data_IF_993294684528
#
_entry.id   IF_993294684528
#
_cell.length_a   1.000
_cell.length_b   1.000
_cell.length_c   1.000
_cell.angle_alpha   90.00
_cell.angle_beta   90.00
_cell.angle_gamma   90.00
#
_symmetry.space_group_name_H-M   'P 1'
#
loop_
_entity.id
_entity.type
_entity.pdbx_description
1 polymer ?
#
# COMPACT_ATOMS: atom_id res chain seq x y z
N UNK A 1 0.38 -7.59 10.96
CA UNK A 1 1.25 -8.90 10.82
C UNK A 1 1.88 -8.78 9.43
N UNK A 2 2.98 -9.12 9.89
CA UNK A 2 4.37 -9.26 9.10
C UNK A 2 4.72 -10.42 8.57
N UNK A 3 5.38 -10.99 7.21
CA UNK A 3 6.13 -11.86 6.82
C UNK A 3 6.98 -11.74 6.69
N UNK A 4 8.04 -13.14 6.86
CA UNK A 4 9.25 -13.50 6.91
C UNK A 4 9.88 -13.84 5.51
N UNK A 5 10.65 -13.69 4.86
CA UNK A 5 10.98 -14.38 3.41
C UNK A 5 11.74 -15.81 4.07
N UNK A 6 10.85 -16.86 3.57
CA UNK A 6 11.27 -18.16 3.44
C UNK A 6 12.68 -18.46 2.89
N UNK A 7 12.88 -17.89 2.13
CA UNK A 7 13.71 -17.74 0.94
C UNK A 7 14.29 -16.54 0.12
N UNK A 8 15.89 -16.54 -0.61
CA UNK A 8 15.72 -14.60 -1.43
C UNK A 8 14.69 -15.26 -2.50
N UNK A 9 14.44 -13.60 -2.48
CA UNK A 9 13.53 -13.48 -3.66
C UNK A 9 13.85 -12.15 -4.28
N UNK A 10 14.09 -12.32 -5.61
CA UNK A 10 14.41 -10.64 -5.99
C UNK A 10 12.81 -10.01 -7.00
N UNK A 11 12.24 -9.25 -6.03
CA UNK A 11 11.74 -8.08 -6.43
C UNK A 11 10.94 -8.00 -8.05
N UNK A 12 10.57 -8.80 -9.14
CA UNK A 12 10.06 -8.71 -10.16
C UNK A 12 11.98 -7.65 -11.58
N UNK A 13 10.99 -6.66 -11.77
CA UNK A 13 12.20 -5.93 -13.09
C UNK A 13 12.84 -4.74 -11.50
N UNK A 14 12.08 -4.92 -10.28
CA UNK A 14 12.93 -3.67 -9.36
C UNK A 14 14.63 -4.00 -9.65
N UNK A 15 15.13 -5.04 -9.27
CA UNK A 15 16.06 -5.22 -9.13
C UNK A 15 16.69 -5.74 -7.42
N UNK A 16 15.58 -5.41 -6.50
CA UNK A 16 15.37 -5.39 -5.22
C UNK A 16 15.50 -6.97 -5.27
N UNK A 17 16.83 -7.35 -3.99
CA UNK A 17 16.57 -8.92 -3.38
C UNK A 17 16.12 -8.76 -2.31
N UNK A 18 15.25 -9.49 -1.66
CA UNK A 18 14.63 -9.68 0.06
C UNK A 18 15.33 -10.84 -0.13
N UNK A 19 16.61 -10.80 0.68
CA UNK A 19 16.98 -12.23 1.77
C UNK A 19 16.06 -13.28 2.64
N UNK A 20 16.83 -14.21 2.51
CA UNK A 20 16.09 -15.02 3.40
C UNK A 20 15.99 -15.15 4.92
N UNK A 21 14.99 -14.63 5.33
CA UNK A 21 14.50 -13.92 7.20
C UNK A 21 14.40 -12.92 7.28
N UNK A 22 14.58 -12.29 6.15
CA UNK A 22 14.41 -10.80 6.37
C UNK A 22 13.10 -10.44 6.11
N UNK A 23 12.11 -9.75 7.32
CA UNK A 23 11.27 -8.89 7.67
C UNK A 23 10.53 -8.56 6.62
N UNK A 24 9.45 -8.42 5.96
CA UNK A 24 8.69 -7.99 4.84
C UNK A 24 7.43 -7.32 5.80
N UNK A 25 7.58 -5.82 5.75
CA UNK A 25 5.92 -4.87 6.25
C UNK A 25 5.81 -4.29 5.41
N UNK A 26 4.08 -4.31 5.68
CA UNK A 26 3.25 -3.58 4.47
C UNK A 26 2.92 -2.46 5.29
N UNK A 27 3.27 -0.94 5.19
CA UNK A 27 2.61 -0.02 6.12
C UNK A 27 1.60 0.42 5.81
N UNK A 28 -0.03 -0.45 5.97
CA UNK A 28 -1.25 -0.04 5.31
C UNK A 28 -1.90 1.19 5.83
N UNK A 29 -1.29 1.88 7.43
CA UNK A 29 -1.98 3.14 7.71
C UNK A 29 -1.33 4.32 6.62
N UNK A 30 0.24 3.95 6.59
CA UNK A 30 0.79 5.41 6.00
C UNK A 30 0.29 5.36 4.90
N UNK A 31 0.15 4.26 3.79
CA UNK A 31 -0.36 3.67 2.20
C UNK A 31 -1.90 4.95 2.51
N UNK A 32 -2.95 4.35 3.33
CA UNK A 32 -4.20 4.75 3.49
C UNK A 32 -4.21 6.48 3.83
N UNK A 33 -2.87 6.59 4.39
CA UNK A 33 -2.95 8.60 4.77
C UNK A 33 -1.74 9.59 3.78
N UNK A 34 -2.12 8.63 2.82
CA UNK A 34 -0.78 9.28 1.59
C UNK A 34 -1.67 10.38 0.46
N UNK A 35 -1.57 11.32 1.02
CA UNK A 35 -2.06 12.79 0.31
C UNK A 35 -2.18 12.55 -1.01
N UNK A 36 -1.11 11.72 -1.73
CA UNK A 36 -1.25 11.43 -3.32
C UNK A 36 -1.86 11.04 -4.04
N UNK A 37 -2.75 9.69 -2.79
CA UNK A 37 -3.80 8.66 -3.14
C UNK A 37 -5.01 9.16 -2.47
N UNK A 38 -5.24 10.11 -1.16
CA UNK A 38 -6.16 10.29 -0.49
C UNK A 38 -6.49 11.78 0.25
N UNK A 39 -6.62 12.92 -0.87
CA UNK A 39 -6.84 13.81 -0.22
C UNK A 39 -7.56 14.36 1.11
N UNK A 40 -6.57 15.26 2.19
CA UNK A 40 -6.99 15.25 3.52
C UNK A 40 -7.09 14.63 4.12
N UNK A 41 -5.99 12.86 3.80
CA UNK A 41 -6.57 11.91 4.70
C UNK A 41 -6.84 11.55 6.22
N UNK A 42 -6.13 12.54 6.82
CA UNK A 42 -6.79 12.25 7.94
C UNK A 42 -8.01 12.92 8.62
N UNK A 43 -8.72 13.67 8.09
CA UNK A 43 -10.42 13.55 7.48
C UNK A 43 -11.19 12.65 7.34
N UNK A 44 -12.10 11.67 8.10
CA UNK A 44 -12.90 11.10 7.99
C UNK A 44 -14.27 11.44 6.78
N UNK A 45 -13.77 11.14 6.01
CA UNK A 45 -14.89 11.57 4.23
C UNK A 45 -14.90 10.28 3.74
N UNK A 46 -16.67 9.70 4.12
CA UNK A 46 -16.65 7.82 3.63
C UNK A 46 -17.54 8.66 2.09
N UNK A 47 -17.46 9.69 1.66
CA UNK A 47 -18.26 10.20 0.50
C UNK A 47 -17.51 9.92 -0.42
N UNK A 48 -15.98 9.43 -0.23
CA UNK A 48 -14.77 9.27 -1.17
C UNK A 48 -14.85 7.64 -1.91
N UNK A 49 -16.05 6.80 -0.97
CA UNK A 49 -16.27 5.51 -1.37
C UNK A 49 -17.77 5.34 -1.73
N UNK A 50 -18.37 6.08 -2.30
CA UNK A 50 -19.60 6.10 -2.74
C UNK A 50 -19.75 6.21 -4.18
N UNK A 51 -20.54 5.51 -4.72
CA UNK A 51 -20.83 5.04 -5.83
C UNK A 51 -20.05 6.22 -7.18
N UNK A 52 -20.90 7.26 -6.88
CA UNK A 52 -20.40 8.25 -7.97
C UNK A 52 -18.92 8.58 -7.94
N UNK A 53 -18.19 8.93 -6.76
CA UNK A 53 -16.81 9.27 -6.50
C UNK A 53 -15.91 7.85 -6.75
N UNK A 54 -16.06 6.68 -7.07
CA UNK A 54 -14.71 5.53 -7.29
C UNK A 54 -14.44 5.75 -8.28
N UNK A 55 -14.74 6.50 -9.30
CA UNK A 55 -13.58 6.73 -10.75
C UNK A 55 -12.42 7.36 -10.30
N UNK A 56 -12.46 8.39 -9.08
CA UNK A 56 -11.76 9.40 -8.21
C UNK A 56 -10.58 8.68 -7.89
N UNK A 57 -10.87 7.53 -7.49
CA UNK A 57 -9.63 6.17 -6.57
C UNK A 57 -8.47 5.73 -7.24
N UNK A 58 -7.27 6.25 -7.72
CA UNK A 58 -6.54 5.09 -7.84
C UNK A 58 -6.63 3.90 -7.63
N UNK A 59 -6.34 2.70 -8.69
CA UNK A 59 -6.43 1.77 -8.99
C UNK A 59 -5.49 0.88 -7.74
N UNK A 60 -5.73 0.26 -7.32
CA UNK A 60 -4.70 -0.45 -6.42
C UNK A 60 -3.69 0.28 -5.30
N UNK A 61 -4.45 1.15 -4.76
CA UNK A 61 -3.56 2.41 -3.79
C UNK A 61 -3.94 1.74 -2.34
#
# INVERSE_FOLDING_TARGET
MERQASENYTLGSTGITIEKGMIVGIPVWALHHDPQYYPEPDLFKPERFLAGNRERLVPYT
#
